data_IF_212712767379
#
_entry.id   IF_212712767379
#
_cell.length_a   1.000
_cell.length_b   1.000
_cell.length_c   1.000
_cell.angle_alpha   90.00
_cell.angle_beta   90.00
_cell.angle_gamma   90.00
#
_symmetry.space_group_name_H-M   'P 1'
#
loop_
_entity.id
_entity.type
_entity.pdbx_description
1 polymer ?
#
# COMPACT_ATOMS: atom_id res chain seq x y z
N UNK A 1 -62.25 74.40 8.56
CA UNK A 1 -61.72 73.06 9.02
C UNK A 1 -62.38 72.07 8.61
N UNK A 2 -61.08 71.98 8.04
CA UNK A 2 -61.06 70.30 8.18
C UNK A 2 -60.09 69.03 8.40
N UNK A 3 -60.40 68.31 9.72
CA UNK A 3 -59.53 67.91 10.52
C UNK A 3 -58.87 66.58 10.09
N UNK A 4 -57.51 66.44 10.14
CA UNK A 4 -57.01 65.27 9.78
C UNK A 4 -56.82 64.65 10.68
N UNK A 5 -57.11 63.02 10.64
CA UNK A 5 -57.03 61.87 11.91
C UNK A 5 -55.76 60.90 11.14
N UNK A 6 -54.60 61.55 12.18
CA UNK A 6 -53.74 60.23 11.80
C UNK A 6 -54.17 59.03 12.46
N UNK A 7 -54.34 57.88 11.28
CA UNK A 7 -53.58 57.09 11.56
C UNK A 7 -52.80 56.04 12.31
N UNK A 8 -52.41 55.70 13.53
CA UNK A 8 -50.98 55.51 13.94
C UNK A 8 -50.77 53.90 13.65
N UNK A 9 -50.60 53.42 12.69
CA UNK A 9 -49.88 52.00 12.62
C UNK A 9 -49.19 51.47 13.57
N UNK A 10 -49.37 50.64 14.65
CA UNK A 10 -48.27 49.88 14.98
C UNK A 10 -47.73 48.85 14.27
N UNK A 11 -46.79 48.83 13.75
CA UNK A 11 -45.79 47.58 13.63
C UNK A 11 -45.38 47.13 14.59
N UNK A 12 -45.64 45.56 14.53
CA UNK A 12 -45.23 44.41 15.50
C UNK A 12 -44.39 43.95 14.78
N UNK A 13 -42.81 44.46 15.29
CA UNK A 13 -41.86 43.75 14.74
C UNK A 13 -41.95 42.34 15.22
N UNK A 14 -41.73 41.52 14.57
CA UNK A 14 -41.53 39.85 15.06
C UNK A 14 -39.50 40.04 15.95
N UNK A 15 -39.95 39.63 17.14
CA UNK A 15 -38.48 39.57 18.13
C UNK A 15 -37.66 38.22 17.25
N UNK A 16 -37.01 38.41 16.59
CA UNK A 16 -36.07 37.64 16.27
C UNK A 16 -35.44 36.57 17.51
N UNK A 17 -35.63 36.19 17.55
CA UNK A 17 -35.10 34.76 18.43
C UNK A 17 -33.98 34.54 17.96
N UNK A 18 -33.18 35.12 18.82
CA UNK A 18 -31.67 34.85 18.59
C UNK A 18 -30.91 33.70 19.46
N UNK A 19 -31.31 32.87 18.32
CA UNK A 19 -30.87 30.75 18.43
C UNK A 19 -29.31 31.19 19.10
N UNK A 20 -29.37 31.66 19.94
CA UNK A 20 -28.07 30.69 20.54
C UNK A 20 -27.23 29.69 19.54
N UNK A 21 -26.27 30.35 19.15
CA UNK A 21 -25.20 29.66 17.92
C UNK A 21 -24.46 28.17 19.17
N UNK A 22 -25.59 27.84 19.98
CA UNK A 22 -24.91 26.49 21.34
C UNK A 22 -25.03 25.65 20.45
N UNK A 23 -25.30 25.29 19.53
CA UNK A 23 -25.64 23.88 19.28
C UNK A 23 -24.39 22.89 17.94
N UNK A 24 -23.29 23.73 17.99
CA UNK A 24 -22.56 23.69 17.13
C UNK A 24 -21.30 22.45 17.81
N UNK A 25 -21.21 22.62 19.01
CA UNK A 25 -20.57 21.80 20.00
C UNK A 25 -21.09 20.64 20.78
N UNK A 26 -21.92 19.65 20.26
CA UNK A 26 -22.03 18.40 20.72
C UNK A 26 -20.45 18.07 20.72
N UNK A 27 -20.31 17.66 21.78
CA UNK A 27 -18.52 17.95 22.23
C UNK A 27 -17.82 16.96 21.27
N UNK A 28 -16.22 17.29 21.00
CA UNK A 28 -15.30 16.47 20.52
C UNK A 28 -15.43 15.53 21.44
N UNK A 29 -14.86 13.97 21.12
CA UNK A 29 -14.49 13.10 22.15
C UNK A 29 -13.20 13.77 22.78
N UNK A 30 -13.04 13.32 23.82
CA UNK A 30 -11.46 13.25 24.75
C UNK A 30 -10.56 12.37 23.92
N UNK A 31 -9.84 12.70 23.49
CA UNK A 31 -8.77 12.38 22.90
C UNK A 31 -7.20 12.02 23.98
N UNK A 32 -6.67 10.55 24.17
CA UNK A 32 -5.13 10.52 24.82
C UNK A 32 -4.27 10.33 23.46
N UNK A 33 -3.37 11.37 24.31
CA UNK A 33 -1.71 11.23 23.59
C UNK A 33 -1.32 9.71 23.18
N UNK A 34 -1.56 8.87 24.12
CA UNK A 34 -0.81 7.36 24.08
C UNK A 34 -1.56 6.49 22.66
N UNK A 35 -3.23 6.85 23.26
CA UNK A 35 -4.32 6.41 22.22
C UNK A 35 -3.81 6.79 20.67
N UNK A 36 -3.44 8.02 20.49
CA UNK A 36 -3.05 8.87 19.16
C UNK A 36 -2.05 8.30 18.47
N UNK A 37 -0.79 8.14 19.43
CA UNK A 37 0.71 7.53 19.64
C UNK A 37 0.33 6.11 18.73
N UNK A 38 -0.30 5.47 19.70
CA UNK A 38 -0.52 3.93 18.76
C UNK A 38 -1.34 3.63 17.50
N UNK A 39 -2.29 4.37 17.43
CA UNK A 39 -2.55 5.09 16.13
C UNK A 39 -1.71 5.38 14.86
N UNK A 40 -1.27 6.74 15.12
CA UNK A 40 0.05 6.79 14.17
C UNK A 40 0.46 5.58 13.96
N UNK A 41 0.83 4.37 14.78
CA UNK A 41 2.29 3.68 14.67
C UNK A 41 1.02 2.60 14.03
N UNK A 42 0.08 2.16 13.92
CA UNK A 42 -0.16 1.33 13.22
C UNK A 42 -0.83 1.13 11.90
N UNK A 43 -0.90 -0.42 11.54
CA UNK A 43 -1.29 -0.68 10.71
C UNK A 43 -0.70 0.14 8.77
N UNK A 44 -0.05 -0.54 8.19
CA UNK A 44 0.71 -0.53 7.01
C UNK A 44 0.51 0.90 6.75
N UNK A 45 1.14 2.01 7.51
CA UNK A 45 2.12 3.33 7.36
C UNK A 45 1.33 4.02 6.27
N UNK A 46 0.10 4.67 6.10
CA UNK A 46 0.19 5.18 5.09
C UNK A 46 0.02 6.84 5.31
N UNK A 47 -0.51 7.39 6.53
CA UNK A 47 -0.06 8.37 6.57
C UNK A 47 1.23 8.66 7.38
N UNK A 48 1.96 8.10 8.09
CA UNK A 48 3.20 8.39 8.33
C UNK A 48 4.22 8.07 6.89
N UNK A 49 4.02 7.54 6.25
CA UNK A 49 4.64 7.64 4.56
C UNK A 49 4.55 9.16 4.32
N UNK A 50 3.81 9.73 4.30
CA UNK A 50 3.85 11.55 4.03
C UNK A 50 4.14 11.98 5.28
N UNK A 51 3.71 12.47 6.41
CA UNK A 51 3.78 12.61 7.58
C UNK A 51 4.58 12.83 8.77
N UNK A 52 5.71 11.63 8.16
CA UNK A 52 6.59 11.48 9.18
C UNK A 52 6.91 9.97 9.97
N UNK A 53 7.64 9.75 10.74
CA UNK A 53 7.35 8.60 11.74
C UNK A 53 6.78 9.25 12.94
N UNK A 54 6.62 10.31 13.41
CA UNK A 54 6.48 10.92 14.84
C UNK A 54 5.16 12.59 13.61
N UNK A 55 5.09 12.69 12.79
CA UNK A 55 4.74 13.56 12.21
C UNK A 55 5.43 14.69 12.07
N UNK A 56 6.78 15.00 12.00
CA UNK A 56 7.80 15.67 11.88
C UNK A 56 7.23 16.62 10.16
N UNK A 57 6.56 15.83 9.12
CA UNK A 57 6.25 16.41 7.89
C UNK A 57 7.83 15.29 7.01
N UNK A 58 7.22 15.49 5.53
CA UNK A 58 7.93 14.87 4.73
C UNK A 58 7.90 15.56 3.65
N UNK A 59 6.80 14.82 2.43
CA UNK A 59 5.82 15.18 1.97
C UNK A 59 4.83 15.67 1.91
N UNK A 60 4.15 15.23 3.30
CA UNK A 60 2.81 16.16 3.94
C UNK A 60 3.52 16.97 5.03
N UNK A 61 2.93 17.98 4.62
CA UNK A 61 3.00 19.61 5.84
C UNK A 61 3.49 18.44 7.32
N UNK A 62 3.93 18.81 8.37
CA UNK A 62 4.45 18.40 9.40
C UNK A 62 2.84 18.73 10.39
N UNK A 63 2.59 17.62 11.32
CA UNK A 63 2.06 18.00 12.22
C UNK A 63 2.19 17.67 13.40
N UNK A 64 3.58 17.26 14.16
CA UNK A 64 4.25 17.56 15.49
C UNK A 64 3.95 18.97 15.85
N UNK A 65 3.31 19.23 17.09
CA UNK A 65 3.65 20.22 17.54
C UNK A 65 2.73 21.84 17.07
N UNK A 66 2.10 21.71 16.10
CA UNK A 66 0.80 22.41 15.32
C UNK A 66 0.07 23.15 16.17
N UNK A 67 -0.47 22.19 17.29
CA UNK A 67 -1.78 22.92 18.34
C UNK A 67 -2.90 22.96 17.55
N UNK A 68 -3.18 21.66 16.68
CA UNK A 68 -4.72 22.03 15.98
C UNK A 68 -5.70 21.79 17.30
N UNK A 69 -6.99 22.28 16.51
CA UNK A 69 -8.40 21.67 17.10
C UNK A 69 -8.67 20.43 16.17
N UNK A 70 -9.60 19.72 17.19
CA UNK A 70 -10.34 18.22 16.34
C UNK A 70 -11.20 18.99 15.22
N UNK A 71 -11.97 19.93 15.59
CA UNK A 71 -13.04 20.32 14.49
C UNK A 71 -12.24 20.72 13.22
N UNK A 72 -11.33 21.24 13.22
CA UNK A 72 -10.18 21.77 11.97
C UNK A 72 -9.53 20.74 11.51
N UNK A 73 -8.92 19.60 12.49
CA UNK A 73 -7.91 18.44 11.64
C UNK A 73 -9.32 17.19 11.47
N UNK A 74 -10.00 16.98 12.04
CA UNK A 74 -11.53 16.61 11.31
C UNK A 74 -12.07 17.37 9.88
N UNK A 75 -12.29 17.90 9.55
CA UNK A 75 -12.64 18.62 8.66
C UNK A 75 -11.88 18.62 7.54
N UNK A 76 -10.58 18.75 8.01
CA UNK A 76 -9.32 18.14 7.06
C UNK A 76 -8.99 16.76 6.56
N UNK A 77 -9.42 16.10 7.70
CA UNK A 77 -9.22 14.66 7.31
C UNK A 77 -10.20 14.16 6.85
N UNK A 78 -11.93 14.39 6.57
CA UNK A 78 -12.89 14.11 5.99
C UNK A 78 -12.50 14.46 4.32
N UNK A 79 -12.30 16.15 4.29
CA UNK A 79 -12.53 16.49 3.25
C UNK A 79 -11.12 17.92 3.21
N UNK A 80 -9.80 16.98 2.76
CA UNK A 80 -8.51 17.57 2.47
C UNK A 80 -8.58 18.53 1.35
N UNK A 81 -8.02 19.81 1.61
CA UNK A 81 -7.25 20.81 0.59
C UNK A 81 -6.52 20.03 -0.32
N UNK A 82 -6.39 20.25 -1.72
CA UNK A 82 -4.94 19.43 -2.40
C UNK A 82 -4.79 17.85 -2.11
N UNK A 83 -3.31 17.41 -2.18
CA UNK A 83 -3.10 16.00 -2.82
C UNK A 83 -3.39 15.20 -1.56
N UNK A 84 -3.76 15.70 -0.30
CA UNK A 84 -4.21 14.27 0.57
C UNK A 84 -5.53 13.73 0.51
N UNK A 85 -5.54 12.45 0.55
CA UNK A 85 -6.91 11.38 0.21
C UNK A 85 -7.28 11.73 1.66
N UNK A 86 -8.54 11.78 1.09
CA UNK A 86 -10.20 11.81 2.24
C UNK A 86 -10.29 10.58 3.13
N UNK A 87 -10.39 10.85 4.20
CA UNK A 87 -10.96 9.43 5.34
C UNK A 87 -12.13 9.44 6.19
N UNK A 88 -12.53 8.64 5.67
CA UNK A 88 -14.16 8.00 6.34
C UNK A 88 -14.12 7.52 7.30
N UNK A 89 -15.29 7.38 8.29
CA UNK A 89 -15.08 7.12 9.46
C UNK A 89 -14.98 5.70 9.77
N UNK A 90 -14.95 4.35 8.70
CA UNK A 90 -14.76 3.20 8.47
C UNK A 90 -12.96 3.15 8.63
N UNK A 91 -12.46 3.87 8.05
CA UNK A 91 -11.25 4.13 8.01
C UNK A 91 -10.82 4.60 9.06
N UNK A 92 -11.01 5.95 9.79
CA UNK A 92 -10.41 6.57 10.62
C UNK A 92 -11.67 6.90 11.75
N UNK A 93 -11.81 6.14 12.84
CA UNK A 93 -13.08 7.20 13.25
C UNK A 93 -12.57 8.24 14.24
N UNK A 94 -13.99 9.42 14.56
CA UNK A 94 -13.99 10.02 15.34
C UNK A 94 -12.96 10.34 16.66
N UNK A 95 -13.29 8.97 17.42
CA UNK A 95 -12.65 8.97 18.54
C UNK A 95 -10.81 8.97 18.22
N UNK A 96 -10.40 8.17 17.15
CA UNK A 96 -9.18 7.97 16.91
C UNK A 96 -8.65 9.53 16.10
N UNK A 97 -9.35 10.19 15.49
CA UNK A 97 -9.02 11.29 15.08
C UNK A 97 -8.59 12.29 16.32
N UNK A 98 -9.54 12.17 17.47
CA UNK A 98 -9.39 13.21 18.73
C UNK A 98 -8.05 12.83 19.70
N UNK A 99 -7.63 11.56 19.31
CA UNK A 99 -6.25 10.77 19.87
C UNK A 99 -5.46 11.53 19.35
N UNK A 100 -5.36 11.21 17.57
CA UNK A 100 -4.48 11.80 16.97
C UNK A 100 -3.94 13.55 17.13
N UNK A 101 -4.60 14.01 17.16
CA UNK A 101 -5.25 15.91 17.95
C UNK A 101 -4.21 15.58 19.36
N UNK A 102 -4.84 14.99 19.99
CA UNK A 102 -3.99 14.93 21.16
C UNK A 102 -2.68 14.53 21.26
N UNK A 103 -1.86 13.73 20.69
CA UNK A 103 -0.69 13.17 20.34
C UNK A 103 -0.10 14.08 20.10
N UNK A 104 -0.31 14.79 18.74
CA UNK A 104 0.24 15.77 17.68
C UNK A 104 0.75 16.97 18.41
N UNK A 105 -0.21 17.57 19.28
CA UNK A 105 -0.16 18.55 20.46
C UNK A 105 0.58 18.61 21.32
N UNK A 106 0.95 17.10 21.77
CA UNK A 106 1.97 17.12 22.85
C UNK A 106 3.47 16.75 21.96
N UNK A 107 3.80 16.87 21.36
CA UNK A 107 4.92 16.56 20.38
C UNK A 107 5.51 17.87 20.25
N UNK A 108 7.13 17.99 20.43
CA UNK A 108 7.51 19.62 20.16
C UNK A 108 7.17 20.07 18.95
N UNK A 109 7.43 21.56 18.41
CA UNK A 109 7.21 21.97 16.99
C UNK A 109 8.41 21.55 16.39
N UNK A 110 8.49 21.17 15.24
CA UNK A 110 9.31 20.53 14.08
C UNK A 110 10.18 21.82 13.31
N UNK A 111 11.18 22.28 13.24
CA UNK A 111 11.62 23.43 12.83
C UNK A 111 11.82 23.04 11.01
N UNK A 112 12.14 21.97 10.31
CA UNK A 112 12.04 21.66 9.20
C UNK A 112 11.60 20.16 9.19
N UNK A 113 10.79 19.97 7.56
CA UNK A 113 10.23 18.85 7.16
C UNK A 113 11.52 17.92 7.32
N UNK A 114 11.16 16.41 7.28
CA UNK A 114 11.96 15.25 6.67
C UNK A 114 11.64 15.02 5.59
N UNK A 115 12.89 14.04 5.14
CA UNK A 115 13.24 13.68 3.60
C UNK A 115 11.97 12.89 3.16
N UNK A 116 11.82 13.12 1.58
CA UNK A 116 10.47 12.10 1.44
C UNK A 116 11.00 10.52 1.11
N UNK A 117 10.31 10.13 1.53
CA UNK A 117 10.35 8.69 1.48
C UNK A 117 11.07 7.64 0.04
N UNK A 118 10.01 8.46 -0.81
CA UNK A 118 10.73 8.02 -2.09
C UNK A 118 11.34 9.18 -3.26
N UNK A 119 12.14 9.56 -3.50
CA UNK A 119 12.48 10.64 -4.51
C UNK A 119 12.22 10.66 -5.64
N UNK A 120 11.87 11.79 -6.05
CA UNK A 120 11.56 11.73 -7.68
C UNK A 120 13.27 11.29 -8.46
N UNK A 121 12.77 10.18 -8.99
CA UNK A 121 14.65 10.13 -10.20
C UNK A 121 14.79 11.01 -10.99
N UNK A 122 15.85 11.29 -11.45
CA UNK A 122 16.17 12.67 -11.94
C UNK A 122 15.36 12.75 -13.13
N UNK A 123 15.87 11.71 -14.08
CA UNK A 123 15.04 11.45 -15.79
C UNK A 123 13.53 10.96 -15.49
N UNK A 124 12.75 10.88 -14.42
CA UNK A 124 11.28 10.94 -14.44
C UNK A 124 10.28 11.20 -15.33
N UNK A 125 9.63 10.49 -16.00
CA UNK A 125 8.83 11.33 -17.33
C UNK A 125 7.52 11.50 -16.52
N UNK A 126 7.05 12.10 -17.66
CA UNK A 126 5.99 12.88 -16.97
C UNK A 126 4.69 12.47 -15.91
N UNK A 127 4.19 10.95 -16.49
CA UNK A 127 3.64 10.32 -15.49
C UNK A 127 4.05 9.73 -14.34
N UNK A 128 5.65 9.67 -14.02
CA UNK A 128 6.38 9.59 -13.02
C UNK A 128 6.55 10.46 -12.09
N UNK A 129 6.53 11.99 -12.39
CA UNK A 129 6.56 12.74 -12.00
C UNK A 129 5.06 13.18 -11.26
N UNK A 130 3.84 13.16 -12.26
CA UNK A 130 2.63 13.07 -11.49
C UNK A 130 2.20 12.35 -10.46
N UNK A 131 2.99 11.07 -10.12
CA UNK A 131 2.76 10.00 -9.81
C UNK A 131 3.29 10.50 -7.83
N UNK A 132 4.49 10.81 -8.37
CA UNK A 132 5.47 10.59 -7.20
C UNK A 132 5.58 12.36 -6.80
N UNK A 133 5.98 13.24 -7.26
CA UNK A 133 6.15 14.62 -6.90
C UNK A 133 4.70 15.09 -6.83
N UNK A 134 3.47 15.20 -7.91
CA UNK A 134 2.76 16.15 -7.52
C UNK A 134 1.57 15.13 -6.81
N UNK A 135 0.77 14.14 -6.66
CA UNK A 135 0.24 13.54 -6.53
C UNK A 135 1.04 12.52 -4.59
N UNK A 136 2.17 11.97 -4.50
CA UNK A 136 2.60 10.86 -3.56
C UNK A 136 2.24 9.92 -3.53
N UNK A 137 1.46 9.37 -4.76
CA UNK A 137 1.44 7.80 -5.16
C UNK A 137 2.71 7.38 -4.75
N UNK A 138 3.50 7.45 -5.01
CA UNK A 138 4.66 6.85 -4.72
C UNK A 138 5.63 6.55 -3.24
N UNK A 139 4.77 7.45 -2.39
CA UNK A 139 5.13 7.62 -0.73
C UNK A 139 4.72 6.55 -0.18
N UNK A 140 4.01 5.62 -0.67
CA UNK A 140 3.29 4.36 -0.75
C UNK A 140 3.56 3.10 -1.06
N UNK A 141 3.22 3.68 -2.69
CA UNK A 141 3.52 2.42 -3.88
C UNK A 141 4.70 2.02 -4.56
N UNK A 142 5.83 3.09 -4.29
CA UNK A 142 7.37 2.84 -4.56
C UNK A 142 7.52 3.86 -5.80
N UNK A 143 8.74 3.94 -6.34
CA UNK A 143 9.41 4.68 -7.40
C UNK A 143 8.46 4.43 -8.70
N UNK A 144 8.18 3.54 -8.68
CA UNK A 144 7.64 2.53 -9.80
C UNK A 144 5.74 2.22 -9.79
N UNK A 145 5.26 2.47 -8.99
CA UNK A 145 3.80 1.85 -8.45
C UNK A 145 3.79 0.38 -8.30
N UNK A 146 4.54 -0.17 -8.17
CA UNK A 146 5.04 -1.65 -7.76
C UNK A 146 3.44 -2.45 -7.72
N UNK A 147 3.06 -1.73 -5.86
CA UNK A 147 1.53 -2.20 -5.65
C UNK A 147 0.62 -2.53 -6.23
N UNK A 148 0.09 -1.17 -7.55
CA UNK A 148 -0.88 -0.89 -8.21
C UNK A 148 -0.71 -2.03 -9.60
N UNK A 149 0.57 -1.79 -9.98
CA UNK A 149 1.11 -2.84 -11.34
C UNK A 149 0.76 -4.20 -11.10
N UNK A 150 0.82 -4.50 -9.42
CA UNK A 150 0.79 -6.03 -8.72
C UNK A 150 -1.47 -6.18 -9.17
N UNK A 151 -1.08 -5.34 -8.29
CA UNK A 151 -3.27 -5.41 -7.97
C UNK A 151 -3.85 -5.15 -9.24
N UNK A 152 -3.03 -4.65 -10.38
CA UNK A 152 -3.73 -5.12 -11.96
C UNK A 152 -3.40 -6.03 -12.37
N UNK A 153 -2.30 -6.53 -12.00
CA UNK A 153 -2.29 -8.36 -12.81
C UNK A 153 -2.65 -8.95 -11.73
N UNK A 154 -3.59 -9.08 -10.94
CA UNK A 154 -4.34 -9.71 -10.06
C UNK A 154 -5.78 -10.00 -11.02
N UNK A 155 -6.03 -9.06 -11.61
CA UNK A 155 -7.61 -9.15 -11.93
C UNK A 155 -7.37 -9.03 -13.47
N UNK A 156 -6.23 -9.08 -14.01
CA UNK A 156 -5.87 -8.26 -15.65
C UNK A 156 -7.09 -6.44 -15.39
N UNK A 157 -6.70 -5.79 -14.28
CA UNK A 157 -7.01 -4.35 -14.32
C UNK A 157 -6.60 -3.36 -15.78
N UNK A 158 -7.58 -2.69 -15.97
CA UNK A 158 -7.05 -1.83 -16.86
C UNK A 158 -7.39 -0.38 -16.31
N UNK A 159 -7.72 0.68 -17.12
CA UNK A 159 -7.35 2.67 -16.90
C UNK A 159 -9.08 2.50 -15.93
N UNK A 160 -10.18 1.75 -15.84
CA UNK A 160 -11.25 1.57 -14.91
C UNK A 160 -11.01 1.13 -13.82
N UNK A 161 -10.27 0.24 -13.72
CA UNK A 161 -9.97 -0.61 -12.57
C UNK A 161 -9.00 0.59 -11.84
N UNK A 162 -8.01 1.10 -12.24
CA UNK A 162 -7.35 1.64 -11.56
C UNK A 162 -7.89 3.22 -11.13
N UNK A 163 -9.12 3.56 -11.72
CA UNK A 163 -9.57 4.81 -11.31
C UNK A 163 -10.61 4.52 -9.82
N UNK A 164 -11.35 2.77 -10.62
CA UNK A 164 -11.83 2.62 -9.11
C UNK A 164 -11.60 2.69 -7.88
N UNK A 165 -10.00 2.04 -7.91
CA UNK A 165 -9.03 1.94 -6.94
C UNK A 165 -8.27 3.22 -6.24
N UNK A 166 -8.30 4.23 -7.45
CA UNK A 166 -8.12 5.70 -6.43
C UNK A 166 -9.56 6.18 -6.02
N UNK A 167 -10.66 6.42 -6.59
CA UNK A 167 -11.77 6.93 -6.13
C UNK A 167 -12.44 6.19 -5.14
N UNK A 168 -12.06 4.96 -4.56
CA UNK A 168 -13.29 4.33 -4.59
C UNK A 168 -12.38 3.22 -3.60
N UNK A 169 -10.84 3.51 -3.11
CA UNK A 169 -10.35 2.41 -2.90
C UNK A 169 -10.60 1.98 -1.46
N UNK A 170 -11.15 2.08 -0.56
CA UNK A 170 -11.81 1.58 0.66
C UNK A 170 -12.79 0.28 -0.01
N UNK A 171 -13.74 0.61 -0.59
CA UNK A 171 -14.35 -0.34 -1.18
C UNK A 171 -13.74 -1.34 -2.20
N UNK A 172 -13.25 -0.92 -3.06
CA UNK A 172 -12.63 -1.53 -4.34
C UNK A 172 -11.73 -2.76 -4.28
N UNK A 173 -10.62 -2.19 -3.26
CA UNK A 173 -9.62 -3.12 -2.67
C UNK A 173 -10.45 -3.85 -1.73
N UNK A 174 -11.16 -3.91 -0.89
CA UNK A 174 -12.01 -5.70 -0.15
C UNK A 174 -12.65 -6.17 -1.51
N UNK A 175 -12.98 -5.72 -2.45
CA UNK A 175 -14.05 -6.19 -3.72
C UNK A 175 -12.92 -7.26 -4.23
N UNK A 176 -11.56 -6.41 -4.59
CA UNK A 176 -10.94 -7.45 -4.93
C UNK A 176 -10.22 -8.73 -3.74
N UNK A 177 -9.86 -8.33 -2.84
CA UNK A 177 -9.30 -9.36 -1.38
C UNK A 177 -10.17 -10.14 -1.43
N UNK A 178 -11.32 -10.43 -1.94
CA UNK A 178 -12.97 -11.63 -1.94
C UNK A 178 -12.46 -12.00 -2.95
N UNK A 179 -11.92 -11.59 -3.67
CA UNK A 179 -11.64 -12.46 -4.87
C UNK A 179 -10.56 -13.44 -4.94
N UNK A 180 -9.74 -13.37 -4.14
CA UNK A 180 -8.22 -13.86 -4.03
C UNK A 180 -8.47 -14.98 -3.28
N UNK A 181 -7.54 -16.49 -4.18
CA UNK A 181 -7.55 -17.38 -2.99
C UNK A 181 -6.68 -17.56 -1.86
N UNK A 182 -7.53 -17.55 -0.75
CA UNK A 182 -6.57 -17.61 0.25
C UNK A 182 -5.48 -18.80 1.16
N UNK A 183 -5.50 -19.72 -0.36
CA UNK A 183 -4.31 -20.76 -0.02
C UNK A 183 -3.14 -20.08 -0.81
N UNK A 184 -3.33 -19.12 -1.47
CA UNK A 184 -1.97 -19.04 -2.02
C UNK A 184 -1.67 -17.50 -1.59
N UNK A 185 -0.07 -17.68 -0.69
CA UNK A 185 0.19 -16.07 -0.17
C UNK A 185 0.05 -14.74 -1.29
N UNK A 186 -0.40 -13.78 -0.41
CA UNK A 186 -0.66 -12.50 -1.07
C UNK A 186 0.19 -11.89 -1.51
N UNK A 187 0.48 -11.10 -2.84
CA UNK A 187 1.51 -10.30 -3.03
C UNK A 187 1.68 -8.97 -2.72
N UNK A 188 -0.04 -8.34 -2.81
CA UNK A 188 -0.54 -7.49 -2.52
C UNK A 188 -0.41 -7.00 -0.88
N UNK A 189 -0.16 -5.99 -0.43
CA UNK A 189 -0.51 -5.35 0.78
C UNK A 189 -1.69 -5.74 1.65
N UNK A 190 -1.84 -6.77 2.36
CA UNK A 190 -3.30 -6.71 3.26
C UNK A 190 -3.04 -5.88 4.14
N UNK A 191 -4.64 -6.15 5.13
CA UNK A 191 -5.02 -5.11 6.07
C UNK A 191 -4.09 -5.65 7.64
N UNK A 192 -3.26 -4.86 8.19
CA UNK A 192 -2.21 -4.82 8.94
C UNK A 192 -2.34 -4.45 10.45
N UNK A 193 -2.64 -4.64 11.40
CA UNK A 193 -2.74 -4.55 12.55
C UNK A 193 -3.75 -5.28 13.59
N UNK A 194 -3.41 -5.39 14.83
CA UNK A 194 -4.33 -5.50 16.00
C UNK A 194 -5.77 -5.91 15.34
N UNK A 195 -6.38 -6.80 15.87
CA UNK A 195 -8.16 -7.14 15.31
C UNK A 195 -8.61 -5.52 16.02
N UNK A 196 -9.79 -5.48 14.83
CA UNK A 196 -10.52 -3.90 14.40
C UNK A 196 -9.69 -2.85 14.31
N UNK A 197 -8.52 -3.04 14.36
CA UNK A 197 -7.42 -2.17 13.86
C UNK A 197 -6.88 -2.14 12.18
N UNK A 198 -6.73 -3.62 12.05
CA UNK A 198 -6.76 -3.94 10.99
C UNK A 198 -7.39 -3.29 9.60
N UNK A 199 -6.50 -2.83 9.03
CA UNK A 199 -6.76 -1.81 7.71
C UNK A 199 -5.90 -0.68 6.78
N UNK A 200 -6.14 -0.92 5.42
CA UNK A 200 -5.19 -0.47 4.73
C UNK A 200 -5.92 1.11 4.42
N UNK A 201 -4.94 2.01 4.71
CA UNK A 201 -5.29 3.52 4.65
C UNK A 201 -4.61 4.35 3.47
N UNK A 202 -5.59 4.24 2.32
CA UNK A 202 -4.73 4.35 1.45
C UNK A 202 -5.64 5.87 0.97
N UNK A 203 -7.33 5.75 1.98
CA UNK A 203 -8.42 7.12 1.74
C UNK A 203 -8.72 7.02 0.46
N UNK A 204 -9.50 7.77 -0.08
CA UNK A 204 -9.95 8.28 -1.42
C UNK A 204 -10.06 9.50 -1.99
N UNK A 205 -9.48 9.51 -3.00
CA UNK A 205 -8.95 10.76 -3.85
C UNK A 205 -10.46 11.29 -4.21
N UNK A 206 -10.45 12.70 -4.68
CA UNK A 206 -11.69 13.42 -5.24
C UNK A 206 -11.42 14.17 -7.15
N UNK A 207 -12.13 13.28 -7.63
CA UNK A 207 -11.83 13.65 -9.14
C UNK A 207 -12.05 15.19 -9.59
N UNK A 208 -12.46 15.91 -8.67
CA UNK A 208 -12.65 17.31 -9.46
C UNK A 208 -10.82 17.81 -8.21
N UNK A 209 -10.15 16.95 -7.80
CA UNK A 209 -8.81 17.54 -7.14
C UNK A 209 -7.60 16.52 -8.22
N UNK A 210 -7.96 15.42 -8.40
CA UNK A 210 -7.31 14.62 -9.24
C UNK A 210 -8.16 14.28 -10.03
N UNK A 211 -7.91 14.93 -11.55
CA UNK A 211 -8.88 14.72 -12.57
C UNK A 211 -8.41 13.66 -13.52
N UNK A 212 -9.60 13.16 -14.34
CA UNK A 212 -8.85 11.53 -14.80
C UNK A 212 -7.83 11.72 -15.95
N UNK A 213 -7.89 12.57 -16.91
CA UNK A 213 -6.70 12.94 -17.75
C UNK A 213 -5.60 13.01 -17.08
N UNK A 214 -5.23 13.34 -15.85
CA UNK A 214 -4.05 13.47 -14.78
C UNK A 214 -3.38 12.26 -14.52
N UNK A 215 -4.84 11.70 -14.25
CA UNK A 215 -4.66 10.32 -13.72
C UNK A 215 -4.41 9.27 -14.74
N UNK A 216 -4.59 9.46 -15.92
CA UNK A 216 -4.48 8.42 -17.11
C UNK A 216 -3.25 8.18 -17.95
N UNK A 217 -2.70 9.90 -17.37
CA UNK A 217 -1.17 9.98 -17.66
C UNK A 217 -0.37 9.10 -16.76
N UNK A 218 -0.45 8.74 -15.16
CA UNK A 218 -0.21 8.36 -14.26
C UNK A 218 -0.37 6.54 -14.82
N UNK A 219 -1.32 6.63 -14.41
CA UNK A 219 -1.57 4.84 -15.61
C UNK A 219 -0.85 4.85 -16.58
N UNK A 220 -1.26 5.29 -17.77
CA UNK A 220 -0.40 4.90 -19.00
C UNK A 220 1.31 4.59 -18.71
N UNK A 221 1.69 5.68 -18.21
CA UNK A 221 2.90 5.70 -17.61
C UNK A 221 3.81 4.18 -16.91
N UNK A 222 2.65 3.94 -15.41
CA UNK A 222 2.80 2.50 -15.13
C UNK A 222 2.27 1.45 -15.49
N UNK A 223 1.27 1.37 -16.65
CA UNK A 223 0.80 0.48 -17.57
C UNK A 223 1.91 0.25 -18.42
N UNK A 224 3.19 1.20 -19.35
CA UNK A 224 3.92 1.02 -19.92
C UNK A 224 5.21 0.23 -19.50
N UNK A 225 5.46 0.57 -18.37
CA UNK A 225 6.55 -0.49 -17.40
C UNK A 225 5.87 -1.46 -17.25
N UNK A 226 5.01 -2.25 -17.90
CA UNK A 226 4.07 -3.39 -17.60
C UNK A 226 4.07 -4.17 -16.30
N UNK A 227 2.32 -4.59 -16.91
CA UNK A 227 2.07 -5.42 -14.85
C UNK A 227 2.46 -6.45 -14.28
N UNK A 228 2.66 -6.50 -13.32
CA UNK A 228 3.95 -6.86 -12.37
C UNK A 228 2.68 -8.55 -12.36
N UNK A 229 2.96 -9.59 -12.70
CA UNK A 229 2.34 -11.21 -12.55
C UNK A 229 2.91 -10.83 -10.77
N UNK A 230 1.74 -11.55 -9.55
CA UNK A 230 2.11 -11.65 -8.91
C UNK A 230 2.44 -12.75 -8.14
N UNK A 231 3.36 -12.88 -8.55
CA UNK A 231 4.47 -14.06 -8.23
C UNK A 231 4.68 -14.16 -6.61
N UNK A 232 5.04 -15.35 -6.27
CA UNK A 232 5.93 -15.01 -4.63
C UNK A 232 6.55 -16.42 -4.48
N UNK A 233 7.43 -16.65 -3.40
CA UNK A 233 8.16 -17.25 -3.28
C UNK A 233 8.56 -17.61 -1.98
N UNK A 234 8.68 -18.98 -1.18
CA UNK A 234 9.46 -19.40 -0.07
C UNK A 234 9.71 -20.56 -0.03
N UNK A 235 10.97 -19.94 0.60
CA UNK A 235 12.11 -21.73 0.85
C UNK A 235 11.19 -22.12 2.29
N UNK A 236 11.83 -23.49 2.46
CA UNK A 236 11.62 -23.91 3.94
C UNK A 236 11.99 -25.02 4.36
N UNK A 237 13.07 -25.22 5.51
CA UNK A 237 13.78 -26.49 5.59
C UNK A 237 12.11 -27.78 5.81
N UNK A 238 13.52 -28.80 4.97
CA UNK A 238 12.34 -30.13 5.16
C UNK A 238 12.49 -30.88 6.00
N UNK A 239 11.81 -31.52 6.70
CA UNK A 239 11.95 -33.38 7.34
C UNK A 239 13.30 -33.58 7.01
N UNK A 240 13.76 -33.92 5.88
CA UNK A 240 15.11 -34.37 5.82
C UNK A 240 16.28 -33.22 5.92
N UNK A 241 17.04 -34.05 6.75
CA UNK A 241 18.51 -33.17 6.37
C UNK A 241 18.94 -32.67 5.13
N UNK A 242 19.60 -31.18 5.60
CA UNK A 242 20.04 -30.11 4.34
C UNK A 242 19.51 -30.16 3.07
N UNK A 243 17.90 -30.32 3.40
CA UNK A 243 16.66 -30.57 2.58
C UNK A 243 15.42 -29.84 2.27
N UNK A 244 15.75 -28.49 0.99
CA UNK A 244 14.91 -27.46 0.87
C UNK A 244 13.92 -27.80 0.43
N UNK A 245 12.61 -27.08 0.67
CA UNK A 245 11.51 -26.85 -0.15
C UNK A 245 10.90 -25.99 -0.62
N UNK A 246 11.41 -25.38 -2.14
CA UNK A 246 11.29 -24.10 -2.53
C UNK A 246 9.77 -23.99 -3.53
N UNK A 247 8.57 -23.36 -2.94
CA UNK A 247 7.45 -23.04 -3.47
C UNK A 247 7.75 -21.88 -3.94
N UNK A 248 6.69 -21.69 -5.33
CA UNK A 248 6.32 -20.84 -6.09
C UNK A 248 5.21 -20.66 -6.42
N UNK A 249 4.44 -19.63 -6.41
CA UNK A 249 3.15 -19.48 -6.61
C UNK A 249 2.65 -18.04 -7.28
N UNK A 250 1.01 -18.14 -8.31
CA UNK A 250 0.97 -17.03 -9.01
C UNK A 250 -0.60 -16.82 -7.87
N UNK A 251 -0.45 -15.69 -7.21
CA UNK A 251 -1.37 -14.96 -6.66
C UNK A 251 -2.83 -13.98 -7.17
N UNK A 252 -2.71 -14.65 -8.74
CA UNK A 252 -3.90 -14.07 -9.06
C UNK A 252 -5.16 -14.25 -9.14
N UNK A 253 -5.98 -13.76 -9.51
CA UNK A 253 -7.79 -14.14 -9.17
C UNK A 253 -7.74 -15.20 -10.13
N UNK A 254 -8.55 -16.26 -10.05
CA UNK A 254 -8.73 -17.41 -11.22
C UNK A 254 -9.41 -16.91 -12.40
N UNK A 255 -8.84 -16.93 -13.23
CA UNK A 255 -9.92 -16.95 -14.67
C UNK A 255 -9.03 -15.75 -14.83
N UNK A 256 -8.86 -14.75 -14.23
CA UNK A 256 -8.89 -13.13 -14.13
C UNK A 256 -7.16 -12.95 -14.71
N UNK A 257 -6.83 -13.26 -13.18
CA UNK A 257 -5.53 -12.88 -13.25
C UNK A 257 -4.36 -13.15 -14.81
N UNK A 258 -3.12 -12.47 -14.64
CA UNK A 258 -2.16 -12.73 -15.21
C UNK A 258 -1.49 -13.83 -15.12
N UNK A 259 -1.33 -14.97 -16.51
CA UNK A 259 -0.41 -16.00 -16.24
C UNK A 259 1.27 -15.57 -16.67
N UNK A 260 1.91 -15.80 -15.58
CA UNK A 260 3.35 -15.99 -16.40
C UNK A 260 4.10 -17.17 -17.23
N UNK A 261 4.72 -16.77 -18.01
CA UNK A 261 4.87 -17.76 -18.81
C UNK A 261 6.82 -17.69 -18.82
N UNK A 262 7.38 -18.44 -19.27
CA UNK A 262 9.06 -18.53 -19.41
C UNK A 262 9.59 -18.76 -17.69
N UNK A 263 9.03 -19.31 -16.67
CA UNK A 263 9.38 -18.54 -15.17
C UNK A 263 10.34 -19.31 -15.22
N UNK A 264 11.67 -18.81 -14.76
CA UNK A 264 12.68 -18.73 -14.18
C UNK A 264 12.86 -19.14 -12.63
N UNK A 265 13.05 -20.18 -11.66
CA UNK A 265 13.39 -19.73 -10.38
C UNK A 265 14.39 -20.66 -10.18
N UNK A 266 15.22 -19.81 -9.80
CA UNK A 266 16.77 -19.58 -8.68
C UNK A 266 17.12 -19.71 -6.91
N UNK A 267 17.40 -20.57 -7.19
CA UNK A 267 18.08 -20.45 -5.77
C UNK A 267 19.79 -20.47 -5.57
N UNK A 268 20.19 -19.35 -4.52
CA UNK A 268 21.94 -18.91 -4.84
C UNK A 268 22.45 -20.11 -3.78
N UNK A 269 23.22 -20.65 -4.26
CA UNK A 269 23.98 -21.98 -3.24
C UNK A 269 24.98 -21.11 -2.49
N UNK A 270 25.18 -21.75 -1.61
CA UNK A 270 26.44 -21.10 -0.54
C UNK A 270 27.90 -21.45 -1.35
N UNK A 271 28.81 -21.07 -1.10
CA UNK A 271 30.60 -21.61 -1.71
C UNK A 271 30.69 -22.92 -1.18
N UNK A 272 31.00 -23.38 -2.77
CA UNK A 272 31.41 -25.05 -2.97
C UNK A 272 30.25 -25.68 -2.54
N UNK A 273 29.16 -25.22 -2.16
CA UNK A 273 27.83 -26.28 -1.65
C UNK A 273 27.83 -26.95 -2.94
N UNK A 274 27.15 -28.45 -3.11
CA UNK A 274 27.31 -29.78 -3.89
C UNK A 274 25.36 -29.87 -3.82
N UNK A 275 25.02 -29.58 -5.20
CA UNK A 275 23.57 -30.52 -5.18
C UNK A 275 23.59 -31.92 -5.01
N UNK A 276 22.91 -32.52 -4.15
CA UNK A 276 22.70 -34.19 -4.27
C UNK A 276 21.71 -34.62 -4.61
N UNK A 277 20.59 -34.09 -4.80
CA UNK A 277 19.19 -34.32 -4.92
C UNK A 277 18.39 -33.41 -5.25
N UNK A 278 17.67 -33.23 -6.33
CA UNK A 278 16.45 -32.33 -6.66
C UNK A 278 15.03 -32.71 -7.31
N UNK A 279 14.17 -32.17 -6.86
CA UNK A 279 12.93 -33.01 -7.52
C UNK A 279 12.22 -31.61 -8.16
N UNK A 280 11.26 -31.37 -8.60
CA UNK A 280 10.48 -30.67 -9.59
C UNK A 280 10.24 -30.98 -11.32
N UNK A 281 9.73 -30.41 -11.86
CA UNK A 281 10.14 -30.66 -13.40
C UNK A 281 10.67 -29.51 -13.89
N UNK A 282 11.91 -29.34 -15.00
CA UNK A 282 12.66 -28.75 -16.03
C UNK A 282 13.67 -27.73 -14.83
N UNK A 283 14.30 -28.62 -13.92
CA UNK A 283 15.60 -28.41 -13.39
C UNK A 283 16.95 -28.50 -14.39
N UNK A 284 17.63 -26.86 -14.23
CA UNK A 284 18.17 -27.08 -14.96
C UNK A 284 19.84 -27.41 -14.85
N UNK A 285 20.02 -27.26 -13.85
CA UNK A 285 21.49 -27.61 -13.15
C UNK A 285 21.57 -26.47 -12.10
N UNK A 286 23.11 -26.71 -11.72
CA UNK A 286 23.60 -25.65 -11.01
C UNK A 286 24.41 -24.49 -12.11
N UNK A 287 23.95 -23.84 -11.95
CA UNK A 287 24.47 -22.36 -13.28
C UNK A 287 25.17 -21.11 -12.56
N UNK A 288 25.75 -20.32 -13.42
CA UNK A 288 26.35 -18.97 -12.68
C UNK A 288 25.22 -17.99 -13.33
N UNK A 289 24.76 -17.20 -12.30
CA UNK A 289 23.75 -16.40 -12.59
C UNK A 289 24.91 -15.13 -12.95
N UNK A 290 24.03 -13.92 -13.41
CA UNK A 290 24.45 -12.76 -13.97
C UNK A 290 25.35 -12.00 -13.16
N UNK A 291 25.55 -12.08 -11.22
CA UNK A 291 26.38 -11.80 -10.91
C UNK A 291 27.75 -12.77 -10.44
N UNK A 292 27.54 -13.77 -10.97
CA UNK A 292 28.37 -14.63 -10.90
C UNK A 292 28.62 -16.07 -9.88
N UNK A 293 27.15 -15.33 -9.41
CA UNK A 293 26.69 -16.43 -7.57
C UNK A 293 26.65 -17.71 -8.25
N UNK A 294 27.11 -18.98 -7.71
CA UNK A 294 26.35 -20.21 -8.44
C UNK A 294 24.86 -20.46 -7.89
N UNK A 295 23.94 -20.86 -8.64
CA UNK A 295 22.52 -21.00 -8.20
C UNK A 295 22.18 -22.69 -8.66
N UNK A 296 21.03 -23.02 -8.11
CA UNK A 296 20.18 -23.99 -8.51
C UNK A 296 19.32 -23.38 -9.31
N UNK A 297 18.68 -24.04 -10.69
CA UNK A 297 17.89 -23.36 -10.94
C UNK A 297 16.75 -24.18 -11.97
N UNK A 298 15.40 -24.42 -12.18
CA UNK A 298 14.34 -24.20 -12.49
C UNK A 298 13.67 -23.17 -13.77
N UNK A 299 12.96 -24.16 -14.76
CA UNK A 299 12.03 -23.53 -15.88
C UNK A 299 10.76 -24.06 -15.53
N UNK A 300 10.14 -23.32 -15.19
CA UNK A 300 8.63 -23.57 -15.39
C UNK A 300 7.84 -22.95 -16.90
N UNK A 301 7.39 -23.41 -17.47
CA UNK A 301 6.93 -23.01 -18.99
C UNK A 301 5.60 -21.83 -18.65
N UNK A 302 4.65 -22.17 -17.65
CA UNK A 302 3.63 -21.25 -17.32
C UNK A 302 3.46 -21.89 -15.87
N UNK A 303 2.91 -20.72 -15.48
CA UNK A 303 2.10 -20.70 -13.93
C UNK A 303 1.37 -19.65 -14.13
N UNK A 304 0.09 -20.14 -14.01
CA UNK A 304 -1.03 -19.50 -14.36
C UNK A 304 -1.38 -19.52 -12.82
N UNK A 305 -2.58 -18.03 -12.65
CA UNK A 305 -3.39 -17.64 -11.58
C UNK A 305 -3.75 -19.04 -10.41
N UNK A 306 -3.33 -18.61 -8.81
CA UNK A 306 -3.78 -19.59 -8.40
C UNK A 306 -2.67 -21.01 -8.31
N UNK A 307 -1.76 -21.57 -9.31
CA UNK A 307 -0.98 -22.60 -9.59
C UNK A 307 0.08 -22.72 -8.61
N UNK A 308 0.81 -23.26 -8.43
CA UNK A 308 1.69 -23.43 -7.48
C UNK A 308 2.33 -24.42 -7.90
N UNK A 309 3.81 -24.55 -7.70
CA UNK A 309 5.22 -24.99 -7.75
C UNK A 309 6.01 -25.36 -6.84
N UNK A 310 6.46 -26.61 -6.44
CA UNK A 310 6.88 -27.10 -5.35
C UNK A 310 8.12 -27.95 -5.85
N UNK A 311 9.85 -27.40 -5.49
CA UNK A 311 10.90 -28.00 -5.74
C UNK A 311 11.83 -28.36 -4.69
N UNK A 312 12.10 -30.01 -4.50
CA UNK A 312 13.06 -30.00 -3.12
C UNK A 312 14.43 -29.81 -3.78
N UNK A 313 15.70 -29.16 -3.24
CA UNK A 313 16.70 -28.83 -3.26
C UNK A 313 17.84 -29.76 -1.96
N UNK A 314 18.10 -30.74 -2.46
CA UNK A 314 18.97 -31.43 -1.26
C UNK A 314 20.18 -31.03 -1.44
N UNK A 315 21.16 -30.54 -0.49
CA UNK A 315 22.62 -30.21 -0.34
C UNK A 315 23.15 -30.94 0.37
N UNK A 316 24.84 -31.32 -0.01
CA UNK A 316 25.30 -32.27 0.90
C UNK A 316 25.65 -31.75 2.43
N UNK A 317 25.58 -30.32 2.59
CA UNK A 317 25.87 -29.29 3.44
C UNK A 317 24.90 -28.82 3.97
N UNK A 318 24.08 -28.72 5.14
CA UNK A 318 23.37 -27.64 5.58
C UNK A 318 23.62 -25.91 5.59
N UNK A 319 22.69 -25.45 4.74
CA UNK A 319 22.87 -24.11 4.84
C UNK A 319 21.76 -23.67 5.88
N UNK A 320 22.58 -22.45 6.28
CA UNK A 320 21.64 -21.71 7.43
C UNK A 320 20.83 -20.44 6.51
N UNK A 321 21.23 -20.14 5.36
CA UNK A 321 20.42 -18.84 4.72
C UNK A 321 20.46 -19.38 3.09
N UNK A 322 18.97 -18.95 2.42
CA UNK A 322 19.38 -19.27 1.38
C UNK A 322 18.34 -18.12 0.74
N UNK A 323 18.55 -17.54 -0.22
CA UNK A 323 18.24 -16.28 -1.18
C UNK A 323 17.58 -17.11 -2.52
N UNK A 324 16.60 -16.51 -2.88
CA UNK A 324 16.19 -17.22 -4.47
C UNK A 324 14.69 -16.17 -4.97
N UNK A 325 15.34 -16.50 -6.04
CA UNK A 325 14.94 -15.55 -7.16
C UNK A 325 14.16 -15.85 -7.94
N UNK A 326 12.43 -15.15 -8.38
CA UNK A 326 11.72 -15.65 -9.74
C UNK A 326 11.87 -14.86 -10.82
N UNK A 327 11.84 -14.99 -12.13
CA UNK A 327 11.95 -14.11 -13.39
C UNK A 327 11.09 -14.45 -14.22
N UNK A 328 10.65 -14.16 -15.22
CA UNK A 328 9.62 -14.65 -16.25
C UNK A 328 9.59 -13.28 -17.06
N UNK A 329 9.63 -14.43 -18.78
CA UNK A 329 9.53 -13.55 -19.89
C UNK A 329 8.31 -12.74 -20.05
N UNK A 330 7.17 -13.73 -19.76
CA UNK A 330 6.00 -12.67 -20.39
C UNK A 330 5.04 -13.00 -19.52
N UNK A 331 4.36 -11.79 -19.03
CA UNK A 331 4.40 -10.54 -19.93
C UNK A 331 5.42 -9.74 -19.67
N UNK A 332 6.09 -9.53 -21.05
CA UNK A 332 7.33 -8.56 -20.60
C UNK A 332 6.93 -7.23 -19.50
N UNK A 333 7.98 -6.79 -18.99
CA UNK A 333 7.76 -5.67 -17.90
C UNK A 333 9.10 -4.63 -17.83
N UNK A 334 8.97 -3.04 -18.03
CA UNK A 334 10.50 -2.82 -18.11
C UNK A 334 11.39 -2.33 -16.87
N UNK A 335 10.46 -2.58 -15.83
CA UNK A 335 10.78 -2.50 -14.72
C UNK A 335 10.39 -3.57 -13.54
N UNK A 336 11.26 -3.83 -12.31
CA UNK A 336 10.87 -4.70 -11.50
C UNK A 336 10.36 -6.02 -11.95
N UNK A 337 11.38 -6.95 -12.88
CA UNK A 337 11.27 -7.86 -13.48
C UNK A 337 11.66 -9.12 -12.90
N UNK A 338 12.04 -8.93 -11.48
CA UNK A 338 11.92 -9.95 -10.60
C UNK A 338 11.65 -9.88 -9.18
N UNK A 339 10.97 -11.17 -8.85
CA UNK A 339 10.71 -11.25 -7.35
C UNK A 339 12.23 -12.16 -6.31
N UNK A 340 12.04 -11.55 -5.53
CA UNK A 340 13.35 -11.92 -4.30
C UNK A 340 12.49 -12.97 -3.05
N UNK A 341 12.90 -13.99 -2.75
CA UNK A 341 12.38 -14.61 -1.40
C UNK A 341 13.69 -15.44 -1.00
N UNK A 342 13.46 -15.86 0.12
CA UNK A 342 14.45 -16.16 1.26
C UNK A 342 13.40 -17.65 1.93
N UNK A 343 15.03 -18.45 2.89
CA UNK A 343 14.93 -18.98 3.90
C UNK A 343 14.20 -19.16 4.81
N UNK A 344 12.72 -18.98 5.34
CA UNK A 344 11.93 -19.05 6.53
C UNK A 344 13.08 -19.11 7.88
N UNK A 345 13.35 -18.24 8.06
CA UNK A 345 13.88 -18.70 10.03
C UNK A 345 13.10 -18.75 10.85
N UNK A 346 13.27 -19.78 11.60
CA UNK A 346 12.26 -20.48 12.41
C UNK A 346 11.57 -19.68 13.65
N UNK A 347 10.85 -18.65 12.99
CA UNK A 347 9.93 -17.92 13.99
C UNK A 347 8.81 -17.80 13.54
N UNK A 348 7.55 -18.23 14.04
CA UNK A 348 5.64 -17.96 14.21
C UNK A 348 5.63 -16.50 13.67
N UNK A 349 5.24 -16.18 12.35
CA UNK A 349 4.53 -15.59 11.73
C UNK A 349 5.47 -13.96 12.26
N UNK A 350 6.90 -13.57 11.18
CA UNK A 350 6.98 -12.14 11.09
C UNK A 350 6.53 -12.01 10.06
N UNK A 351 6.12 -10.56 9.11
CA UNK A 351 5.59 -9.74 7.65
C UNK A 351 6.82 -10.33 7.05
N UNK A 352 6.95 -10.54 5.91
CA UNK A 352 7.84 -9.66 4.78
C UNK A 352 7.56 -8.37 4.74
N UNK A 353 8.58 -7.61 5.05
CA UNK A 353 8.68 -6.41 4.28
C UNK A 353 9.47 -6.00 3.14
N UNK A 354 8.28 -5.06 2.36
CA UNK A 354 8.76 -4.82 0.69
C UNK A 354 8.78 -3.03 1.43
#
# INVERSE_FOLDING_TARGET
>A
MRTWIAGVFIVLLPLAQVGTRAAQNAGAPTGTPDAGKAVWALGNTSCRNCHGGDGEGAFGPVLAGRNFTYARFRGYVRAPLGRMPGYVESELTDQEIADLVAYFNSLPPVAMPGRWRVELPKDAPRGQQLALAVVGCGQCHGATLDTPRHGAAEVNGDFEWFKKMVYQHVAAQREQWAQLDRTVAPVTPQPAGPPGRNRVRMGIYSPARLPEPTLKEMWDWAADLGLLVPLSGRITAAAQPSTYTVNVANAGVKGKGLVAEDVTVEVELPDNAKVVNTTGAGYEGMKKNGEGKTVAAWRVPRLAPTEQQSFNLTLAGAATSLRGTIRWARPAVKADDEVNFQLATGGRGGRGGV
#
